data_IF_763411048594
#
_entry.id   IF_763411048594
#
_cell.length_a   1.000
_cell.length_b   1.000
_cell.length_c   1.000
_cell.angle_alpha   90.00
_cell.angle_beta   90.00
_cell.angle_gamma   90.00
#
_symmetry.space_group_name_H-M   'P 1'
#
loop_
_entity.id
_entity.type
_entity.pdbx_description
1 polymer ?
#
# COMPACT_ATOMS: atom_id res chain seq x y z
N UNK A 1 -36.17 -1.16 18.16
CA UNK A 1 -34.87 -1.54 18.84
C UNK A 1 -34.31 -1.71 17.41
N UNK A 2 -33.42 -0.58 16.83
CA UNK A 2 -32.50 -1.80 16.29
C UNK A 2 -31.12 -2.35 16.91
N UNK A 3 -30.80 -3.73 16.66
CA UNK A 3 -29.39 -4.40 16.99
C UNK A 3 -28.60 -3.45 17.09
N UNK A 4 -27.86 -3.68 17.67
CA UNK A 4 -26.60 -2.45 18.15
C UNK A 4 -25.59 -3.87 16.79
N UNK A 5 -25.49 -2.72 16.08
CA UNK A 5 -24.69 -3.56 14.90
C UNK A 5 -22.79 -3.69 15.44
N UNK A 6 -22.76 -4.47 15.53
CA UNK A 6 -21.00 -5.11 16.41
C UNK A 6 -20.15 -4.30 15.62
N UNK A 7 -19.63 -3.06 15.45
CA UNK A 7 -18.64 -2.80 14.86
C UNK A 7 -17.32 -2.67 15.53
N UNK A 8 -16.06 -2.97 15.20
CA UNK A 8 -14.89 -2.62 15.18
C UNK A 8 -13.90 -2.39 14.01
N UNK A 9 -13.96 -0.72 14.88
CA UNK A 9 -12.96 -0.07 14.31
C UNK A 9 -11.63 0.06 14.65
N UNK A 10 -10.94 -0.09 13.51
CA UNK A 10 -9.28 0.25 13.48
C UNK A 10 -8.65 1.43 12.87
N UNK A 11 -8.50 2.14 13.73
CA UNK A 11 -7.72 3.49 12.78
C UNK A 11 -6.79 4.34 13.06
N UNK A 12 -5.48 4.22 11.69
CA UNK A 12 -4.63 4.42 11.69
C UNK A 12 -3.77 6.32 11.91
N UNK A 13 -2.91 6.35 12.96
CA UNK A 13 -2.39 7.78 13.06
C UNK A 13 -1.78 8.37 12.11
N UNK A 14 -2.10 9.61 11.93
CA UNK A 14 -1.96 10.41 10.66
C UNK A 14 -0.73 11.54 10.91
N UNK A 15 0.53 11.16 11.74
CA UNK A 15 1.42 12.09 12.30
C UNK A 15 2.76 11.35 12.22
N UNK A 16 2.40 9.59 11.67
CA UNK A 16 3.78 8.93 11.12
C UNK A 16 3.22 8.78 9.42
N UNK A 17 2.42 9.58 8.84
CA UNK A 17 2.23 9.39 7.37
C UNK A 17 3.05 10.32 6.47
N UNK A 18 2.80 11.79 7.50
CA UNK A 18 3.56 12.97 7.03
C UNK A 18 5.60 12.32 6.58
N UNK A 19 6.28 12.11 7.72
CA UNK A 19 7.28 11.52 7.26
C UNK A 19 7.73 10.91 6.02
N UNK A 20 7.17 9.73 5.96
CA UNK A 20 7.33 8.56 5.30
C UNK A 20 6.68 9.23 3.64
N UNK A 21 5.99 10.25 3.51
CA UNK A 21 5.46 11.43 2.43
C UNK A 21 7.14 12.27 1.79
N UNK A 22 7.13 13.09 3.19
CA UNK A 22 8.85 13.93 2.53
C UNK A 22 9.73 13.03 2.25
N UNK A 23 10.45 11.68 2.92
CA UNK A 23 11.11 11.29 2.43
C UNK A 23 11.41 10.36 0.43
N UNK A 24 9.94 9.85 0.44
CA UNK A 24 9.95 9.54 -1.44
C UNK A 24 9.97 10.52 -1.93
N UNK A 25 9.93 12.08 -1.29
CA UNK A 25 9.54 13.04 -2.41
C UNK A 25 10.78 13.51 -3.09
N UNK A 26 12.08 13.71 -2.52
CA UNK A 26 13.56 13.64 -2.38
C UNK A 26 14.12 12.36 -3.25
N UNK A 27 13.37 11.23 -3.05
CA UNK A 27 13.52 10.43 -4.18
C UNK A 27 13.03 10.14 -5.64
N UNK A 28 12.05 10.63 -5.55
CA UNK A 28 11.40 10.83 -6.50
C UNK A 28 12.08 12.13 -7.49
N UNK A 29 12.29 12.93 -7.20
CA UNK A 29 12.99 14.09 -8.01
C UNK A 29 14.48 13.83 -8.19
N UNK A 30 15.33 12.80 -7.53
CA UNK A 30 16.64 12.55 -7.55
C UNK A 30 16.77 11.85 -8.97
N UNK A 31 15.57 10.56 -9.01
CA UNK A 31 15.66 10.01 -9.99
C UNK A 31 15.44 10.57 -11.22
N UNK A 32 14.13 11.40 -11.32
CA UNK A 32 13.81 12.51 -12.60
C UNK A 32 15.32 13.19 -12.49
N UNK A 33 15.68 13.87 -11.77
CA UNK A 33 17.05 14.49 -12.03
C UNK A 33 18.26 13.65 -12.81
N UNK A 34 18.58 12.27 -12.32
CA UNK A 34 19.27 11.22 -12.94
C UNK A 34 18.97 10.98 -14.47
N UNK A 35 17.67 11.25 -14.68
CA UNK A 35 16.83 10.74 -15.98
C UNK A 35 17.77 11.45 -16.92
N UNK A 36 17.32 13.05 -16.75
CA UNK A 36 17.67 14.30 -17.22
C UNK A 36 19.08 14.16 -17.67
N UNK A 37 20.18 13.69 -16.54
CA UNK A 37 21.70 13.84 -16.21
C UNK A 37 22.11 12.75 -17.65
N UNK A 38 21.29 11.66 -17.66
CA UNK A 38 21.35 10.11 -18.38
C UNK A 38 21.16 10.94 -19.84
N UNK A 39 20.08 11.47 -19.84
CA UNK A 39 19.83 11.89 -21.39
C UNK A 39 21.02 13.40 -21.97
N UNK A 40 21.01 13.80 -20.89
CA UNK A 40 21.63 15.22 -21.71
C UNK A 40 23.20 14.52 -22.03
N UNK A 41 24.14 13.64 -20.85
CA UNK A 41 25.09 12.66 -21.62
C UNK A 41 24.99 12.00 -22.97
N UNK A 42 23.45 11.29 -23.34
CA UNK A 42 23.53 10.63 -24.36
C UNK A 42 23.27 11.83 -25.54
N UNK A 43 22.98 12.76 -25.59
CA UNK A 43 22.95 14.07 -26.17
C UNK A 43 24.56 14.02 -26.67
N UNK A 44 25.01 14.43 -25.48
CA UNK A 44 26.62 15.17 -25.77
C UNK A 44 27.31 13.90 -26.48
N UNK A 45 27.45 12.53 -26.14
CA UNK A 45 28.03 11.61 -26.56
C UNK A 45 27.92 11.42 -27.88
N UNK A 46 26.15 11.57 -28.25
CA UNK A 46 26.23 11.88 -29.65
C UNK A 46 26.63 12.30 -30.55
N UNK A 47 27.04 13.86 -30.01
CA UNK A 47 27.14 14.66 -31.08
C UNK A 47 29.01 15.05 -30.97
N UNK A 48 29.64 13.76 -30.23
CA UNK A 48 31.13 14.03 -30.35
C UNK A 48 32.01 12.49 -30.58
N UNK A 49 30.83 11.76 -31.18
CA UNK A 49 31.43 10.53 -31.88
C UNK A 49 31.13 9.87 -32.78
N UNK A 50 32.07 9.66 -33.28
CA UNK A 50 31.84 8.97 -34.99
C UNK A 50 31.53 7.62 -35.37
N UNK A 51 30.91 7.25 -36.47
CA UNK A 51 30.23 5.76 -36.54
C UNK A 51 30.51 4.86 -35.54
N UNK A 52 31.46 4.07 -35.06
CA UNK A 52 31.18 2.60 -34.52
C UNK A 52 31.45 2.97 -32.74
N UNK A 53 31.67 4.30 -32.62
CA UNK A 53 31.09 4.45 -30.44
C UNK A 53 30.23 5.02 -30.48
N UNK A 54 29.37 5.16 -31.27
CA UNK A 54 27.76 5.35 -30.99
C UNK A 54 26.68 4.33 -30.66
N UNK A 55 27.04 3.48 -30.49
CA UNK A 55 26.03 1.97 -29.56
C UNK A 55 26.66 2.40 -28.21
N UNK A 56 27.22 3.08 -27.99
CA UNK A 56 27.62 3.68 -26.38
C UNK A 56 26.70 4.52 -25.92
N UNK A 57 26.15 4.98 -26.98
CA UNK A 57 24.50 5.96 -25.97
C UNK A 57 23.83 5.02 -25.47
N UNK A 58 23.65 3.58 -25.95
CA UNK A 58 22.44 2.81 -25.71
C UNK A 58 22.50 2.86 -24.00
N UNK A 59 23.54 2.97 -23.42
CA UNK A 59 23.75 2.67 -22.13
C UNK A 59 23.05 3.73 -21.26
N UNK A 60 23.22 5.45 -21.89
CA UNK A 60 22.67 6.44 -20.86
C UNK A 60 21.55 6.52 -21.41
N UNK A 61 21.13 6.17 -22.60
CA UNK A 61 19.82 6.05 -22.81
C UNK A 61 18.57 5.12 -22.07
N UNK A 62 18.80 3.84 -21.89
CA UNK A 62 18.83 2.69 -21.20
C UNK A 62 18.79 3.10 -19.48
N UNK A 63 19.74 3.72 -19.11
CA UNK A 63 19.79 4.25 -17.81
C UNK A 63 18.51 5.18 -18.15
N UNK A 64 18.19 5.96 -18.33
CA UNK A 64 17.10 7.15 -18.14
C UNK A 64 15.91 6.31 -18.66
N UNK A 65 15.53 5.57 -19.21
CA UNK A 65 14.51 4.91 -19.47
C UNK A 65 13.92 3.89 -18.30
N UNK A 66 15.04 3.23 -17.68
CA UNK A 66 14.80 2.81 -16.33
C UNK A 66 14.73 3.59 -15.30
N UNK A 67 15.37 4.83 -14.83
CA UNK A 67 15.08 5.69 -14.09
C UNK A 67 13.68 6.52 -14.23
N UNK A 68 12.80 6.60 -15.61
CA UNK A 68 11.54 7.08 -15.75
C UNK A 68 10.67 6.21 -15.32
N UNK A 69 11.03 4.78 -15.75
CA UNK A 69 10.25 3.78 -15.06
C UNK A 69 9.81 3.46 -13.98
N UNK A 70 11.21 3.44 -13.18
CA UNK A 70 11.52 3.51 -11.80
C UNK A 70 10.35 5.09 -10.85
N UNK A 71 10.81 6.09 -11.26
CA UNK A 71 9.98 7.18 -11.38
C UNK A 71 8.56 7.06 -11.47
N UNK A 72 8.09 6.47 -12.74
CA UNK A 72 6.46 6.44 -12.68
C UNK A 72 5.92 5.88 -11.72
N UNK A 73 6.81 4.35 -11.30
CA UNK A 73 6.22 3.40 -10.37
C UNK A 73 6.16 3.52 -8.98
N UNK A 74 6.96 4.69 -8.49
CA UNK A 74 7.01 4.83 -7.52
C UNK A 74 5.99 6.57 -7.16
N UNK A 75 5.70 7.00 -8.39
CA UNK A 75 4.37 8.11 -8.25
C UNK A 75 3.05 7.31 -8.07
N UNK A 76 2.51 6.34 -8.95
CA UNK A 76 1.77 5.55 -8.94
C UNK A 76 1.94 4.61 -7.39
N UNK A 77 2.59 4.70 -6.43
CA UNK A 77 2.70 4.09 -5.11
C UNK A 77 2.39 5.39 -4.56
N UNK A 78 2.59 6.65 -4.85
CA UNK A 78 2.51 7.92 -3.98
C UNK A 78 0.93 7.81 -4.11
N UNK A 79 0.21 7.99 -5.40
CA UNK A 79 -1.33 7.99 -5.58
C UNK A 79 -2.17 6.74 -4.69
N UNK A 80 -1.45 5.66 -4.95
CA UNK A 80 -2.39 4.80 -4.04
C UNK A 80 -1.97 5.33 -2.22
N UNK A 81 -0.86 5.50 -2.15
CA UNK A 81 -0.91 5.87 -0.39
C UNK A 81 -1.47 6.95 0.22
N UNK A 82 -1.70 7.89 -0.44
CA UNK A 82 -2.26 9.34 -0.89
C UNK A 82 -3.61 8.78 -0.62
N UNK A 83 -4.02 8.02 -1.22
CA UNK A 83 -6.04 7.85 -1.31
C UNK A 83 -5.53 6.57 -0.09
N UNK A 84 -4.62 6.11 0.53
CA UNK A 84 -4.71 4.82 1.48
C UNK A 84 -4.76 6.15 3.02
N UNK A 85 -4.75 7.53 2.91
CA UNK A 85 -4.48 7.86 3.97
C UNK A 85 -5.99 8.21 4.89
N UNK A 86 -5.44 8.26 6.12
CA UNK A 86 -6.93 8.14 7.02
C UNK A 86 -7.62 6.54 7.21
N UNK A 87 -6.69 5.69 6.89
CA UNK A 87 -7.05 4.52 6.95
C UNK A 87 -7.76 3.73 7.69
N UNK A 88 -9.35 3.46 7.95
CA UNK A 88 -10.24 3.03 8.86
C UNK A 88 -10.56 1.41 8.74
N UNK A 89 -10.35 1.04 9.24
CA UNK A 89 -10.98 -0.47 9.04
C UNK A 89 -12.29 -1.12 9.88
N UNK A 90 -13.37 -0.91 9.17
CA UNK A 90 -14.99 -1.55 10.25
C UNK A 90 -14.60 -2.90 10.06
N UNK A 91 -14.76 -3.96 10.76
CA UNK A 91 -15.22 -5.58 10.84
C UNK A 91 -16.77 -5.64 11.32
N UNK A 92 -18.05 -5.26 10.54
CA UNK A 92 -19.14 -5.53 10.93
C UNK A 92 -20.02 -7.16 10.45
N UNK A 93 -21.41 -7.30 10.62
CA UNK A 93 -21.77 -8.82 10.42
C UNK A 93 -22.03 -8.93 9.14
N UNK A 94 -22.28 -7.82 8.03
CA UNK A 94 -22.29 -8.08 6.76
C UNK A 94 -20.99 -7.93 6.25
N UNK A 95 -19.75 -8.08 6.27
CA UNK A 95 -18.22 -8.10 6.06
C UNK A 95 -17.67 -7.50 6.57
N UNK A 96 -15.95 -7.26 5.84
CA UNK A 96 -15.07 -6.32 5.73
C UNK A 96 -15.52 -4.44 5.06
N UNK A 97 -14.97 -3.93 6.00
CA UNK A 97 -14.94 -2.26 5.28
C UNK A 97 -13.76 -1.61 5.48
N UNK A 98 -13.40 -0.91 4.46
CA UNK A 98 -12.30 0.17 5.07
C UNK A 98 -13.11 1.09 4.18
N UNK A 99 -12.35 1.96 5.24
CA UNK A 99 -12.72 3.75 4.66
C UNK A 99 -11.40 4.38 4.26
N UNK A 100 -11.27 4.69 2.94
CA UNK A 100 -9.54 5.54 2.99
C UNK A 100 -9.95 7.20 2.38
N UNK A 101 -9.40 8.02 2.07
CA UNK A 101 -9.39 9.26 1.76
C UNK A 101 -9.88 9.55 0.46
N UNK A 102 -9.63 8.04 -0.32
CA UNK A 102 -10.54 7.88 -1.84
C UNK A 102 -11.81 7.85 -1.82
N UNK A 103 -12.58 6.85 -0.53
CA UNK A 103 -14.03 6.25 -0.17
C UNK A 103 -14.00 5.40 0.49
N UNK A 104 -15.19 4.64 0.34
CA UNK A 104 -15.26 3.71 1.60
C UNK A 104 -15.84 2.19 0.61
N UNK A 105 -15.40 1.24 0.57
CA UNK A 105 -14.96 -0.25 0.14
C UNK A 105 -15.30 -1.36 1.21
N UNK A 106 -16.49 -1.70 0.46
CA UNK A 106 -16.69 -3.40 1.62
C UNK A 106 -16.45 -4.38 0.73
N UNK A 107 -15.92 -5.35 1.37
CA UNK A 107 -16.04 -6.76 1.21
C UNK A 107 -16.85 -7.51 1.83
N UNK A 108 -17.77 -8.76 1.42
CA UNK A 108 -18.71 -9.91 2.18
C UNK A 108 -17.72 -10.72 2.77
N UNK A 109 -17.91 -11.25 3.35
CA UNK A 109 -16.67 -12.52 4.44
C UNK A 109 -16.58 -13.34 3.78
N UNK A 110 -17.36 -13.68 2.72
CA UNK A 110 -17.22 -14.53 1.59
C UNK A 110 -16.03 -14.63 1.13
N UNK A 111 -15.52 -12.70 0.46
CA UNK A 111 -14.51 -12.98 -0.39
C UNK A 111 -13.16 -12.53 0.71
N UNK A 112 -13.37 -12.97 1.89
CA UNK A 112 -12.30 -12.65 3.15
C UNK A 112 -11.48 -14.02 2.81
N UNK A 113 -10.62 -14.29 2.64
CA UNK A 113 -9.90 -15.90 2.66
C UNK A 113 -9.27 -15.90 3.90
N UNK A 114 -8.66 -15.26 4.26
CA UNK A 114 -8.11 -15.19 5.89
C UNK A 114 -7.92 -14.00 6.57
N UNK A 115 -7.27 -13.77 7.72
CA UNK A 115 -7.70 -12.75 8.92
C UNK A 115 -6.48 -13.58 9.63
N UNK A 116 -5.34 -12.66 9.83
CA UNK A 116 -4.01 -13.34 10.60
C UNK A 116 -3.95 -11.91 11.23
N UNK A 117 -3.34 -12.08 12.88
CA UNK A 117 -2.64 -11.01 13.59
C UNK A 117 -1.57 -11.93 13.81
N UNK A 118 -0.86 -11.11 13.55
CA UNK A 118 1.07 -11.30 13.56
C UNK A 118 1.45 -10.01 14.24
N UNK A 119 2.56 -10.19 14.93
CA UNK A 119 3.61 -9.33 15.69
C UNK A 119 4.71 -8.70 15.04
N UNK A 120 5.13 -7.79 14.90
CA UNK A 120 6.49 -7.03 14.40
C UNK A 120 7.09 -7.48 15.48
N UNK A 121 8.69 -7.92 14.65
CA UNK A 121 10.35 -7.79 15.57
C UNK A 121 10.10 -6.63 17.17
N UNK A 122 9.49 -5.34 16.58
CA UNK A 122 9.45 -4.66 17.44
C UNK A 122 8.35 -4.58 18.58
N UNK A 123 7.50 -5.46 18.63
CA UNK A 123 6.50 -5.89 19.66
C UNK A 123 5.30 -5.45 19.14
N UNK A 124 4.92 -4.67 18.01
CA UNK A 124 3.88 -4.16 17.61
C UNK A 124 2.88 -5.10 17.03
N UNK A 125 1.99 -5.55 17.49
CA UNK A 125 0.45 -6.04 16.78
C UNK A 125 0.19 -5.42 15.93
N UNK A 126 0.08 -6.36 14.75
CA UNK A 126 -1.03 -5.95 13.58
C UNK A 126 -1.92 -7.07 13.03
N UNK A 127 -2.89 -6.59 12.33
CA UNK A 127 -4.08 -7.41 11.73
C UNK A 127 -3.94 -7.25 9.78
N UNK A 128 -3.82 -8.23 9.64
CA UNK A 128 -3.61 -8.80 8.05
C UNK A 128 -5.42 -9.06 7.95
N UNK A 129 -6.01 -8.42 6.90
CA UNK A 129 -6.73 -9.23 5.51
C UNK A 129 -7.09 -9.52 4.96
N UNK A 130 -7.14 -10.85 4.15
CA UNK A 130 -6.79 -11.20 2.75
C UNK A 130 -7.92 -11.41 2.24
N UNK A 131 -8.47 -10.24 1.43
CA UNK A 131 -9.73 -10.45 0.63
C UNK A 131 -9.33 -10.38 -1.06
N UNK A 132 -9.91 -11.70 -1.54
CA UNK A 132 -10.13 -11.81 -2.97
C UNK A 132 -10.61 -10.55 -4.35
N UNK A 133 -10.28 -9.89 -4.33
CA UNK A 133 -10.33 -8.38 -5.08
C UNK A 133 -10.85 -7.13 -4.47
N UNK A 134 -10.32 -6.72 -3.33
CA UNK A 134 -10.27 -5.36 -3.25
C UNK A 134 -10.91 -4.46 -4.22
N UNK A 135 -12.19 -3.87 -3.82
CA UNK A 135 -12.15 -2.75 -4.70
C UNK A 135 -11.56 -1.56 -4.07
N UNK A 136 -11.31 -0.56 -4.55
CA UNK A 136 -10.87 0.92 -4.56
C UNK A 136 -8.97 0.92 -4.89
N UNK A 137 -8.52 1.88 -4.03
CA UNK A 137 -7.10 1.80 -4.14
C UNK A 137 -6.50 0.79 -4.11
N UNK A 138 -6.69 -0.18 -3.44
CA UNK A 138 -6.13 -1.29 -2.96
C UNK A 138 -6.17 -2.27 -4.29
N UNK A 139 -7.13 -2.21 -5.33
CA UNK A 139 -7.35 -2.80 -6.09
C UNK A 139 -6.57 -2.87 -7.34
N UNK A 140 -5.77 -1.71 -7.59
CA UNK A 140 -5.02 -1.00 -8.31
C UNK A 140 -3.35 -1.79 -8.25
N UNK A 141 -3.55 -2.11 -7.04
CA UNK A 141 -2.32 -3.01 -6.74
C UNK A 141 -2.02 -4.06 -7.09
N UNK A 142 -1.16 -4.96 -7.96
CA UNK A 142 -1.05 -5.81 -8.57
C UNK A 142 -0.96 -6.81 -7.06
N UNK A 143 -1.54 -7.55 -6.76
CA UNK A 143 -1.25 -8.80 -5.89
C UNK A 143 -1.86 -8.02 -4.87
N UNK A 144 -2.29 -7.15 -4.36
CA UNK A 144 -3.09 -6.62 -3.08
C UNK A 144 -4.31 -6.87 -2.88
N UNK A 145 -4.33 -8.05 -2.24
CA UNK A 145 -5.44 -8.69 -1.84
C UNK A 145 -4.89 -8.38 -0.21
N UNK A 146 -4.28 -7.93 0.17
CA UNK A 146 -3.66 -8.07 1.41
C UNK A 146 -4.05 -6.34 2.10
N UNK A 147 -4.85 -6.65 3.29
CA UNK A 147 -4.59 -5.22 3.58
C UNK A 147 -4.14 -5.30 5.55
N UNK A 148 -2.87 -4.40 5.64
CA UNK A 148 -2.68 -4.58 6.63
C UNK A 148 -2.55 -3.32 7.93
N UNK A 149 -3.21 -3.79 9.28
CA UNK A 149 -3.45 -2.38 10.04
C UNK A 149 -2.33 -2.74 11.59
N UNK A 150 -1.79 -1.49 12.07
CA UNK A 150 -1.45 -1.99 13.26
C UNK A 150 -2.58 -1.44 14.25
N UNK A 151 -2.46 -2.51 15.07
CA UNK A 151 -3.13 -2.53 16.26
C UNK A 151 -2.17 -1.52 17.83
N UNK A 152 -1.42 -1.07 17.61
CA UNK A 152 -0.37 -0.43 18.40
C UNK A 152 -1.31 0.77 18.52
N UNK A 153 -1.73 1.14 20.13
CA UNK A 153 -2.61 2.66 19.75
C UNK A 153 -3.89 2.64 19.55
N UNK A 154 -4.74 1.47 19.76
CA UNK A 154 -6.26 1.15 19.38
C UNK A 154 -6.95 0.26 20.53
N UNK A 155 -5.97 -0.14 21.65
CA UNK A 155 -6.33 -0.59 22.69
C UNK A 155 -7.21 -1.88 22.63
N UNK A 156 -6.97 -2.23 21.41
CA UNK A 156 -7.27 -3.93 21.26
C UNK A 156 -6.42 -4.61 21.17
N UNK A 157 -6.85 -6.22 22.14
CA UNK A 157 -5.59 -6.95 22.09
C UNK A 157 -5.94 -8.02 20.69
N UNK A 158 -5.20 -8.73 20.42
CA UNK A 158 -5.13 -9.82 19.11
C UNK A 158 -6.24 -10.69 19.32
N UNK A 159 -6.19 -10.96 20.75
CA UNK A 159 -7.34 -12.07 21.18
C UNK A 159 -8.33 -11.84 20.86
N UNK A 160 -9.06 -10.62 21.16
CA UNK A 160 -9.99 -9.65 20.75
C UNK A 160 -10.25 -9.69 19.72
N UNK A 161 -9.41 -8.94 18.99
CA UNK A 161 -9.82 -9.24 17.55
C UNK A 161 -9.97 -10.12 16.78
N UNK A 162 -9.37 -11.51 17.33
CA UNK A 162 -9.79 -12.90 16.92
C UNK A 162 -11.03 -13.24 17.50
N UNK A 163 -11.41 -13.08 18.36
CA UNK A 163 -12.82 -13.68 19.11
C UNK A 163 -13.97 -12.43 18.25
N UNK A 164 -13.49 -11.51 18.09
CA UNK A 164 -14.71 -10.29 17.19
C UNK A 164 -14.51 -11.01 15.67
N UNK A 165 -13.48 -11.06 15.21
CA UNK A 165 -13.55 -11.84 13.86
C UNK A 165 -14.42 -13.15 13.60
N UNK A 166 -14.37 -13.56 15.03
CA UNK A 166 -15.01 -15.38 14.72
C UNK A 166 -16.42 -15.12 14.86
N UNK A 167 -16.86 -14.46 15.66
CA UNK A 167 -18.23 -13.77 16.06
C UNK A 167 -19.09 -13.40 14.91
N UNK A 168 -18.09 -12.15 14.22
CA UNK A 168 -18.92 -11.02 13.06
C UNK A 168 -18.84 -11.95 11.99
N UNK A 169 -17.89 -12.90 11.15
CA UNK A 169 -18.05 -14.06 10.34
C UNK A 169 -19.13 -14.47 11.05
N UNK A 170 -19.63 -15.30 12.08
CA UNK A 170 -20.05 -16.64 12.01
C UNK A 170 -19.29 -17.68 12.26
N UNK A 171 -17.91 -17.76 12.14
CA UNK A 171 -17.33 -18.75 12.00
C UNK A 171 -16.69 -19.43 10.58
N UNK A 172 -16.99 -18.31 9.39
CA UNK A 172 -17.08 -18.29 8.22
C UNK A 172 -15.50 -17.95 7.93
N UNK A 173 -15.02 -17.38 9.04
CA UNK A 173 -12.86 -17.18 8.36
C UNK A 173 -12.05 -17.47 9.59
N UNK A 174 -10.76 -18.19 9.25
CA UNK A 174 -10.54 -19.02 10.47
C UNK A 174 -9.49 -17.61 10.82
N UNK A 175 -9.07 -17.29 11.93
CA UNK A 175 -8.29 -15.76 12.39
C UNK A 175 -6.97 -17.16 12.59
N UNK A 176 -5.62 -16.78 12.08
CA UNK A 176 -4.62 -17.50 12.58
C UNK A 176 -3.94 -16.35 13.18
N UNK A 177 -3.12 -16.67 14.29
CA UNK A 177 -2.11 -16.13 15.09
C UNK A 177 -0.73 -16.27 14.21
#
# INVERSE_FOLDING_TARGET
MHPASRVLVISRSTQQERSIQRDGLLVVLTQIANAVACAAAAVLWWSWTDGASRWFVLIPVIAAAYSCYVARAQLRWRRIHRNMLNLQLALTDLGVTYASAAGTYSAPWSAVRQVRLRSHRAGSPYLVIDVEGWGGPLGECPGADRLALTLTGTGLRPREVSRAVHQLSSGQVTTRN
#
